data_IF_004099647166
#
_entry.id   IF_004099647166
#
_cell.length_a   1.000
_cell.length_b   1.000
_cell.length_c   1.000
_cell.angle_alpha   90.00
_cell.angle_beta   90.00
_cell.angle_gamma   90.00
#
_symmetry.space_group_name_H-M   'P 1'
#
loop_
_entity.id
_entity.type
_entity.pdbx_description
1 polymer ?
#
# COMPACT_ATOMS: atom_id res chain seq x y z
N UNK A 1 12.54 -19.22 -12.16
CA UNK A 1 13.38 -19.52 -11.16
C UNK A 1 11.97 -19.21 -10.02
N UNK A 2 12.60 -20.00 -9.25
CA UNK A 2 11.59 -20.44 -7.64
C UNK A 2 11.64 -18.82 -7.04
N UNK A 3 11.00 -18.41 -6.64
CA UNK A 3 10.73 -17.27 -5.60
C UNK A 3 11.34 -17.26 -4.15
N UNK A 4 11.95 -17.17 -3.11
CA UNK A 4 11.53 -17.37 -2.01
C UNK A 4 10.63 -17.05 -1.40
N UNK A 5 10.43 -17.32 0.17
CA UNK A 5 9.36 -16.90 0.70
C UNK A 5 9.38 -15.65 1.21
N UNK A 6 9.76 -14.95 1.42
CA UNK A 6 10.46 -13.31 1.72
C UNK A 6 9.79 -13.07 0.28
N UNK A 7 10.28 -13.04 -0.58
CA UNK A 7 9.55 -12.78 -2.09
C UNK A 7 8.08 -13.06 -2.13
N UNK A 8 7.68 -13.97 -1.67
CA UNK A 8 6.14 -14.11 -2.00
C UNK A 8 5.57 -13.11 -0.89
N UNK A 9 5.61 -13.73 0.01
CA UNK A 9 5.32 -12.61 0.96
C UNK A 9 5.13 -11.14 1.04
N UNK A 10 6.37 -10.45 0.49
CA UNK A 10 6.44 -9.48 0.26
C UNK A 10 5.39 -8.81 -1.22
N UNK A 11 5.18 -9.53 -2.14
CA UNK A 11 4.72 -9.23 -3.19
C UNK A 11 3.08 -9.10 -2.94
N UNK A 12 2.93 -10.55 -1.56
CA UNK A 12 1.04 -10.65 -1.19
C UNK A 12 0.99 -9.43 -0.50
N UNK A 13 1.98 -9.08 0.26
CA UNK A 13 1.57 -7.36 1.32
C UNK A 13 1.52 -6.56 0.46
N UNK A 14 1.77 -6.39 -0.90
CA UNK A 14 2.03 -5.08 -1.91
C UNK A 14 0.76 -4.80 -2.69
N UNK A 15 -0.12 -6.80 -2.54
CA UNK A 15 -1.45 -7.00 -3.22
C UNK A 15 -2.51 -6.18 -2.89
N UNK A 16 -2.09 -6.46 -1.28
CA UNK A 16 -2.84 -6.03 0.22
C UNK A 16 -3.13 -4.44 0.09
N UNK A 17 -2.21 -4.30 0.61
CA UNK A 17 -1.84 -2.85 0.18
C UNK A 17 -2.75 -2.00 -0.70
N UNK A 18 -2.56 -2.58 -1.79
CA UNK A 18 -2.93 -1.56 -2.79
C UNK A 18 -4.40 -1.78 -2.96
N UNK A 19 -5.30 -3.23 -2.67
CA UNK A 19 -6.38 -3.53 -2.41
C UNK A 19 -7.22 -2.68 -1.65
N UNK A 20 -6.29 -2.61 -0.35
CA UNK A 20 -6.84 -1.12 0.77
C UNK A 20 -7.29 -0.39 0.40
N UNK A 21 -5.71 0.48 -0.40
CA UNK A 21 -5.79 1.67 -0.99
C UNK A 21 -7.38 1.67 -1.89
N UNK A 22 -7.37 1.08 -2.91
CA UNK A 22 -8.48 1.10 -3.56
C UNK A 22 -10.07 0.98 -3.21
N UNK A 23 -10.10 0.43 -1.64
CA UNK A 23 -11.16 0.17 -1.11
C UNK A 23 -11.11 1.44 -0.38
N UNK A 24 -10.52 2.30 0.24
CA UNK A 24 -10.65 3.32 0.53
C UNK A 24 -10.75 4.62 -0.14
N UNK A 25 -10.31 4.19 -1.49
CA UNK A 25 -10.48 5.30 -2.34
C UNK A 25 -12.30 5.29 -2.75
N UNK A 26 -12.90 4.08 -2.78
CA UNK A 26 -13.99 3.73 -3.31
C UNK A 26 -14.96 4.99 -2.90
N UNK A 27 -15.13 4.73 -1.58
CA UNK A 27 -16.47 5.80 -1.30
C UNK A 27 -16.01 7.18 -1.37
N UNK A 28 -14.97 7.58 -1.80
CA UNK A 28 -14.44 8.70 -2.22
C UNK A 28 -15.46 9.53 -3.74
N UNK A 29 -14.84 8.40 -4.18
CA UNK A 29 -15.35 8.60 -5.61
C UNK A 29 -16.49 8.58 -6.00
N UNK A 30 -17.48 7.51 -5.27
CA UNK A 30 -18.78 7.11 -5.25
C UNK A 30 -19.95 8.70 -4.52
N UNK A 31 -19.03 9.34 -3.77
CA UNK A 31 -19.56 10.30 -2.52
C UNK A 31 -20.20 9.85 -1.93
N UNK A 32 -19.74 9.13 -0.93
CA UNK A 32 -20.56 8.17 0.14
C UNK A 32 -19.58 9.00 1.28
N UNK A 33 -18.81 10.09 1.14
CA UNK A 33 -18.16 10.64 1.87
C UNK A 33 -18.84 11.77 2.51
N UNK A 34 -19.35 11.90 4.33
CA UNK A 34 -20.29 12.92 4.50
C UNK A 34 -19.86 13.92 4.68
N UNK A 35 -18.37 13.67 5.39
CA UNK A 35 -18.22 15.64 6.05
C UNK A 35 -16.28 15.67 5.54
N UNK A 36 -16.08 16.47 5.70
CA UNK A 36 -14.78 17.07 5.33
C UNK A 36 -14.05 16.37 6.47
N UNK A 37 -14.00 15.93 7.33
CA UNK A 37 -13.53 15.23 8.37
C UNK A 37 -13.05 13.37 7.89
N UNK A 38 -13.97 13.29 7.82
CA UNK A 38 -14.44 11.58 7.32
C UNK A 38 -13.48 11.99 5.93
N UNK A 39 -13.84 12.79 4.92
CA UNK A 39 -12.58 12.87 4.41
C UNK A 39 -11.03 13.30 4.07
N UNK A 40 -10.77 13.53 5.55
CA UNK A 40 -9.47 13.70 5.84
C UNK A 40 -8.71 12.84 6.55
N UNK A 41 -9.72 11.74 7.18
CA UNK A 41 -9.42 11.16 7.95
C UNK A 41 -8.95 9.68 6.29
N UNK A 42 -9.63 9.43 5.87
CA UNK A 42 -9.81 8.48 4.58
C UNK A 42 -8.40 9.36 3.97
N UNK A 43 -8.43 10.37 3.56
CA UNK A 43 -6.71 11.04 2.77
C UNK A 43 -6.01 10.67 3.90
N UNK A 44 -5.82 10.73 5.03
CA UNK A 44 -4.34 10.10 5.80
C UNK A 44 -4.33 8.90 5.88
N UNK A 45 -5.16 8.01 6.04
CA UNK A 45 -5.04 6.59 5.54
C UNK A 45 -4.85 5.92 4.64
N UNK A 46 -4.92 6.24 3.36
CA UNK A 46 -4.36 6.12 1.95
C UNK A 46 -3.03 6.86 2.13
N UNK A 47 -2.55 8.30 2.32
CA UNK A 47 -1.46 8.58 2.17
C UNK A 47 -0.56 7.59 2.84
N UNK A 48 -0.77 7.30 4.01
CA UNK A 48 -0.15 6.32 5.00
C UNK A 48 -0.06 4.93 4.41
N UNK A 49 -0.66 4.16 3.64
CA UNK A 49 -0.70 3.06 2.83
C UNK A 49 0.38 3.10 2.14
N UNK A 50 0.23 4.01 0.98
CA UNK A 50 0.99 4.94 0.20
C UNK A 50 2.51 5.01 0.43
N UNK A 51 2.69 5.56 1.60
CA UNK A 51 4.20 5.69 2.31
C UNK A 51 4.57 3.83 2.97
N UNK A 52 3.74 3.22 3.68
CA UNK A 52 4.35 1.90 3.51
C UNK A 52 4.65 0.89 2.34
N UNK A 53 3.71 1.24 0.93
CA UNK A 53 4.28 0.29 -0.24
C UNK A 53 5.47 1.02 -1.21
N UNK A 54 5.83 2.24 -0.45
CA UNK A 54 6.97 2.59 -0.96
C UNK A 54 7.90 2.40 -0.46
N UNK A 55 7.87 2.19 1.00
CA UNK A 55 8.83 1.69 1.91
C UNK A 55 9.06 0.26 1.65
N UNK A 56 8.41 -0.15 1.48
CA UNK A 56 8.53 -2.30 0.90
C UNK A 56 9.19 -2.21 -0.34
N UNK A 57 8.48 -1.36 -1.34
CA UNK A 57 9.62 -0.85 -2.77
C UNK A 57 11.45 -0.84 -2.31
N UNK A 58 11.13 -0.07 -1.51
CA UNK A 58 12.45 0.76 -0.99
C UNK A 58 13.83 -0.48 -0.56
N UNK A 59 13.25 -1.31 0.74
CA UNK A 59 13.52 -2.28 0.86
C UNK A 59 13.59 -3.21 -0.14
N UNK A 60 12.95 -3.47 -0.68
CA UNK A 60 13.43 -5.10 -2.27
C UNK A 60 14.30 -4.30 -2.85
N UNK A 61 14.72 -2.96 -3.05
CA UNK A 61 15.41 -2.49 -3.50
C UNK A 61 17.13 -2.24 -2.99
N UNK A 62 17.29 -2.02 -1.42
CA UNK A 62 18.06 -2.41 -0.99
C UNK A 62 18.34 -3.73 -0.71
N UNK A 63 17.20 -4.62 -0.19
CA UNK A 63 17.78 -5.69 -0.14
C UNK A 63 18.58 -6.48 -1.38
N UNK A 64 18.08 -6.24 -2.58
CA UNK A 64 18.58 -6.52 -4.17
C UNK A 64 20.05 -5.79 -4.09
N UNK A 65 20.37 -4.97 -3.69
CA UNK A 65 22.02 -4.24 -3.61
C UNK A 65 22.79 -5.23 -3.18
N UNK A 66 22.16 -5.17 -1.87
CA UNK A 66 23.16 -5.52 -0.78
C UNK A 66 23.31 -7.42 -0.88
N UNK A 67 22.60 -8.08 -1.22
CA UNK A 67 22.44 -9.62 -1.15
C UNK A 67 22.69 -10.00 -2.79
N UNK A 68 23.48 -9.16 -3.96
CA UNK A 68 23.68 -9.54 -5.41
C UNK A 68 24.45 -10.55 -5.58
#
# INVERSE_FOLDING_TARGET
>A
MALTTVQVYQSELKKLIQIEIERLIEPMINGYVESYEDYKSLAGKIAGLKSAFDLLDEADRVCAEKYR
#
